data_IF_542651979366
#
_entry.id   IF_542651979366
#
_cell.length_a   1.000
_cell.length_b   1.000
_cell.length_c   1.000
_cell.angle_alpha   90.00
_cell.angle_beta   90.00
_cell.angle_gamma   90.00
#
_symmetry.space_group_name_H-M   'P 1'
#
loop_
_entity.id
_entity.type
_entity.pdbx_description
1 polymer ?
#
# COMPACT_ATOMS: atom_id res chain seq x y z
N UNK A 1 -20.09 2.17 5.41
CA UNK A 1 -19.91 3.25 4.49
C UNK A 1 -20.91 3.43 4.24
N UNK A 2 -21.53 4.72 4.17
CA UNK A 2 -23.43 4.58 3.93
C UNK A 2 -23.15 5.56 2.54
N UNK A 3 -24.44 5.35 1.47
CA UNK A 3 -24.51 6.39 0.65
C UNK A 3 -25.53 7.53 0.89
N UNK A 4 -25.16 8.38 0.57
CA UNK A 4 -25.98 10.09 0.95
C UNK A 4 -26.27 10.92 -0.29
N UNK A 5 -26.82 11.29 -0.16
CA UNK A 5 -27.22 13.18 -0.67
C UNK A 5 -27.02 14.50 -0.12
N UNK A 6 -25.94 15.10 -0.41
CA UNK A 6 -25.99 16.50 0.29
C UNK A 6 -27.10 17.25 -0.07
N UNK A 7 -27.64 18.30 0.24
CA UNK A 7 -28.81 19.48 0.64
C UNK A 7 -28.94 20.13 -0.55
N UNK A 8 -27.25 19.95 -1.44
CA UNK A 8 -27.46 20.98 -2.66
C UNK A 8 -27.20 19.52 -3.82
N UNK A 9 -27.71 18.85 -3.45
CA UNK A 9 -27.74 16.99 -4.82
C UNK A 9 -26.95 16.68 -5.00
N UNK A 10 -25.14 16.74 -4.33
CA UNK A 10 -24.57 16.21 -4.94
C UNK A 10 -24.54 14.51 -3.67
N UNK A 11 -24.00 13.35 -4.68
CA UNK A 11 -24.02 11.88 -3.97
C UNK A 11 -22.42 11.76 -3.23
N UNK A 12 -23.00 11.41 -2.27
CA UNK A 12 -21.80 11.38 -1.46
C UNK A 12 -21.51 9.84 -0.72
N UNK A 13 -20.49 9.50 -0.72
CA UNK A 13 -20.26 8.53 0.95
C UNK A 13 -19.65 8.67 1.80
N UNK A 14 -19.89 7.91 2.89
CA UNK A 14 -19.50 8.52 4.68
C UNK A 14 -19.38 7.64 5.11
N UNK A 15 -18.04 7.35 5.30
CA UNK A 15 -17.36 6.75 6.08
C UNK A 15 -17.85 6.80 7.89
N UNK A 16 -18.34 6.40 8.72
CA UNK A 16 -18.72 6.57 10.18
C UNK A 16 -17.98 5.34 11.04
N UNK A 17 -16.95 6.21 11.62
CA UNK A 17 -16.39 5.35 12.61
C UNK A 17 -17.45 4.57 13.83
N UNK A 18 -17.19 3.59 14.02
CA UNK A 18 -17.94 2.61 14.96
C UNK A 18 -17.49 3.83 16.51
N UNK A 19 -18.49 3.87 17.06
CA UNK A 19 -18.97 4.13 18.33
C UNK A 19 -17.41 3.65 19.51
N UNK A 20 -16.83 4.66 20.16
CA UNK A 20 -16.16 4.10 21.54
C UNK A 20 -14.38 3.67 21.11
N UNK A 21 -14.76 3.36 19.26
CA UNK A 21 -13.18 2.69 18.87
C UNK A 21 -11.85 2.80 19.55
N UNK A 22 -11.82 4.20 19.63
CA UNK A 22 -10.52 5.01 20.42
C UNK A 22 -9.77 4.54 21.80
N UNK A 23 -11.92 4.43 22.15
CA UNK A 23 -11.36 3.80 23.32
C UNK A 23 -10.95 2.34 23.69
N UNK A 24 -11.02 1.65 22.86
CA UNK A 24 -10.65 -0.09 22.72
C UNK A 24 -9.59 -0.06 22.25
N UNK A 25 -9.05 1.02 20.99
CA UNK A 25 -7.27 1.05 20.64
C UNK A 25 -6.47 1.13 22.00
N UNK A 26 -6.84 2.41 22.58
CA UNK A 26 -6.42 2.86 24.02
C UNK A 26 -5.81 2.06 24.73
N UNK A 27 -7.39 0.73 25.45
CA UNK A 27 -7.11 -0.13 26.15
C UNK A 27 -5.93 -1.56 25.33
N UNK A 28 -6.18 -2.17 24.38
CA UNK A 28 -6.00 -2.82 23.37
C UNK A 28 -3.92 -2.69 23.41
N UNK A 29 -3.93 -0.71 22.51
CA UNK A 29 -2.53 -0.63 22.70
C UNK A 29 -2.03 -0.71 24.09
N UNK A 30 -2.46 -0.20 25.35
CA UNK A 30 -1.56 -0.48 26.65
C UNK A 30 -1.07 -1.87 26.68
N UNK A 31 -1.68 -2.44 26.93
CA UNK A 31 -1.78 -4.13 27.11
C UNK A 31 -0.76 -5.08 26.16
N UNK A 32 -0.76 -4.48 24.44
CA UNK A 32 0.34 -4.54 23.57
C UNK A 32 1.62 -3.96 24.34
N UNK A 33 1.76 -2.78 24.52
CA UNK A 33 2.94 -2.30 25.13
C UNK A 33 3.70 -3.32 26.24
N UNK A 34 2.82 -3.46 26.99
CA UNK A 34 3.25 -4.15 28.36
C UNK A 34 4.36 -5.93 27.85
N UNK A 35 3.05 -5.95 27.05
CA UNK A 35 4.01 -7.63 26.27
C UNK A 35 4.85 -7.27 25.68
N UNK A 36 5.32 -5.71 24.44
CA UNK A 36 6.08 -5.78 23.59
C UNK A 36 7.69 -5.37 24.61
N UNK A 37 7.50 -5.03 26.55
CA UNK A 37 8.00 -4.52 27.37
C UNK A 37 8.76 -5.99 27.70
N UNK A 38 7.88 -6.55 27.80
CA UNK A 38 8.21 -8.06 28.93
C UNK A 38 8.58 -8.49 27.54
N UNK A 39 8.58 -8.76 26.43
CA UNK A 39 9.35 -9.49 25.59
C UNK A 39 11.11 -9.49 24.89
N UNK A 40 10.89 -7.77 25.10
CA UNK A 40 12.18 -7.00 24.87
C UNK A 40 13.06 -7.83 26.79
N UNK A 41 12.37 -7.99 27.41
CA UNK A 41 13.82 -7.99 28.47
C UNK A 41 13.55 -9.69 28.78
N UNK A 42 12.79 -10.39 27.90
CA UNK A 42 13.18 -11.74 27.54
C UNK A 42 14.04 -12.54 26.46
N UNK A 43 14.93 -13.18 27.50
CA UNK A 43 16.22 -13.90 26.35
C UNK A 43 15.69 -14.57 25.57
N UNK A 44 14.13 -15.57 25.94
CA UNK A 44 13.66 -16.70 25.14
C UNK A 44 13.11 -15.79 24.24
N UNK A 45 12.61 -14.69 24.04
CA UNK A 45 12.36 -14.12 22.95
C UNK A 45 12.65 -13.23 21.74
N UNK A 46 13.92 -13.30 21.90
CA UNK A 46 15.27 -12.75 21.15
C UNK A 46 15.79 -11.34 21.74
N UNK A 47 15.13 -11.11 23.12
CA UNK A 47 15.61 -10.28 24.23
C UNK A 47 16.15 -9.03 23.08
N UNK A 48 17.20 -8.02 23.48
CA UNK A 48 17.71 -6.73 22.86
C UNK A 48 17.91 -7.31 21.29
N UNK A 49 18.06 -8.17 20.95
CA UNK A 49 18.30 -8.72 19.58
C UNK A 49 17.29 -8.11 18.75
N UNK A 50 15.99 -8.19 18.88
CA UNK A 50 14.98 -7.86 18.72
C UNK A 50 14.40 -6.51 19.22
N UNK A 51 13.88 -5.31 18.71
CA UNK A 51 13.31 -3.83 18.94
C UNK A 51 11.54 -4.31 19.11
N UNK A 52 11.60 -4.94 19.96
CA UNK A 52 10.26 -4.94 20.37
C UNK A 52 9.74 -4.05 20.73
N UNK A 53 9.62 -2.95 20.89
CA UNK A 53 9.53 -1.61 21.44
C UNK A 53 8.63 -1.02 20.42
N UNK A 54 10.25 -1.25 19.35
CA UNK A 54 9.81 -0.24 17.92
C UNK A 54 8.74 -0.72 16.91
N UNK A 55 8.80 -1.94 16.52
CA UNK A 55 7.78 -3.32 16.54
C UNK A 55 6.32 -2.55 17.18
N UNK A 56 6.23 -2.59 18.18
CA UNK A 56 5.11 -1.69 19.13
C UNK A 56 5.00 -0.36 18.52
N UNK A 57 5.65 0.69 19.09
CA UNK A 57 5.11 1.97 18.47
C UNK A 57 4.90 2.02 16.99
N UNK A 58 5.35 1.42 16.20
CA UNK A 58 4.90 1.51 15.00
C UNK A 58 3.65 0.88 14.31
N UNK A 59 3.50 -0.07 14.89
CA UNK A 59 2.30 -0.69 15.19
C UNK A 59 0.81 0.18 15.30
N UNK A 60 1.27 0.85 16.58
CA UNK A 60 0.49 1.69 17.37
C UNK A 60 0.29 3.18 16.86
N UNK A 61 1.29 3.69 16.20
CA UNK A 61 1.06 4.95 15.01
C UNK A 61 0.47 4.67 14.14
N UNK A 62 0.36 3.57 13.35
CA UNK A 62 -0.23 3.08 12.10
C UNK A 62 -2.11 2.90 12.36
N UNK A 63 -2.10 2.44 13.68
CA UNK A 63 -3.50 2.14 14.32
C UNK A 63 -4.36 3.04 14.64
N UNK A 64 -3.65 4.58 15.20
CA UNK A 64 -3.82 5.82 15.15
C UNK A 64 -3.79 6.67 14.24
N UNK A 65 -3.42 6.54 13.33
CA UNK A 65 -3.50 7.01 11.93
C UNK A 65 -4.65 6.17 11.24
N UNK A 66 -5.43 5.26 10.99
CA UNK A 66 -5.92 4.63 10.51
C UNK A 66 -7.36 5.12 10.84
N UNK A 67 -7.96 5.55 12.32
CA UNK A 67 -8.65 6.04 13.10
C UNK A 67 -8.72 7.53 13.40
N UNK A 68 -8.09 8.13 12.42
CA UNK A 68 -8.33 9.54 11.68
C UNK A 68 -8.67 10.26 10.50
N UNK A 69 -9.96 10.43 10.20
CA UNK A 69 -10.60 10.80 9.43
C UNK A 69 -10.20 11.64 8.38
N UNK A 70 -9.91 12.98 8.89
CA UNK A 70 -8.79 14.20 8.84
C UNK A 70 -8.06 13.68 7.98
N UNK A 71 -6.87 13.13 8.50
CA UNK A 71 -5.59 12.65 8.22
C UNK A 71 -6.39 11.81 6.79
N UNK A 72 -6.55 10.71 6.87
CA UNK A 72 -7.38 9.81 5.50
C UNK A 72 -7.46 10.71 4.53
N UNK A 73 -8.73 12.25 4.98
CA UNK A 73 -9.22 13.35 4.06
C UNK A 73 -7.62 13.66 3.40
N UNK A 74 -6.65 14.18 3.97
CA UNK A 74 -5.58 14.89 3.71
C UNK A 74 -4.68 14.43 2.81
N UNK A 75 -4.50 12.89 3.20
CA UNK A 75 -3.65 11.85 2.30
C UNK A 75 -3.95 11.84 1.04
N UNK A 76 -5.97 11.98 0.73
CA UNK A 76 -6.48 11.52 -0.06
C UNK A 76 -6.66 12.54 -1.41
N UNK A 77 -6.45 13.76 -0.21
CA UNK A 77 -5.88 15.21 -1.69
C UNK A 77 -4.88 15.30 -1.72
N UNK A 78 -3.32 14.86 -1.18
CA UNK A 78 -2.32 14.64 -1.87
C UNK A 78 -2.23 13.79 -2.73
N UNK A 79 -2.47 12.52 -2.66
CA UNK A 79 -3.10 11.74 -3.67
C UNK A 79 -3.31 11.99 -4.98
N UNK A 80 -4.51 12.85 -4.98
CA UNK A 80 -4.83 13.48 -5.81
C UNK A 80 -4.33 14.51 -6.61
N UNK A 81 -3.61 15.56 -5.89
CA UNK A 81 -2.58 16.55 -6.83
C UNK A 81 -1.37 15.92 -7.28
N UNK A 82 -0.87 14.55 -6.75
CA UNK A 82 0.23 13.84 -7.16
C UNK A 82 0.08 13.37 -8.61
N UNK A 83 -1.04 12.68 -8.54
CA UNK A 83 -2.11 11.94 -10.02
C UNK A 83 -2.47 13.23 -11.04
N UNK A 84 -2.64 14.20 -10.12
CA UNK A 84 -3.50 15.43 -11.49
C UNK A 84 -3.23 15.67 -12.92
N UNK A 85 -1.75 14.74 -13.08
CA UNK A 85 -1.71 15.02 -14.87
C UNK A 85 -2.12 13.29 -15.36
N UNK A 86 -2.46 12.32 -14.49
CA UNK A 86 -2.71 11.08 -14.92
C UNK A 86 -4.18 10.75 -14.73
N UNK A 87 -4.61 10.70 -16.15
CA UNK A 87 -6.03 10.65 -16.32
C UNK A 87 -7.02 9.58 -15.72
N UNK A 88 -5.97 8.17 -15.75
CA UNK A 88 -7.01 7.32 -15.75
C UNK A 88 -6.37 7.06 -14.15
N UNK A 89 -6.19 7.64 -13.41
CA UNK A 89 -6.19 7.71 -12.07
C UNK A 89 -6.87 8.42 -11.43
N UNK A 90 -8.27 8.00 -10.73
CA UNK A 90 -9.43 8.84 -10.13
C UNK A 90 -9.40 8.36 -8.53
N UNK A 91 -9.52 9.98 -7.60
CA UNK A 91 -9.44 9.87 -6.63
C UNK A 91 -10.65 10.58 -5.83
N UNK A 92 -11.76 10.15 -5.45
CA UNK A 92 -12.74 10.86 -4.91
C UNK A 92 -12.82 12.24 -4.05
N UNK A 93 -13.48 13.08 -4.65
CA UNK A 93 -12.89 14.91 -4.17
C UNK A 93 -13.70 14.21 -2.16
N UNK A 94 -12.78 15.04 -1.20
CA UNK A 94 -13.20 14.60 0.07
C UNK A 94 -14.08 16.24 0.28
N UNK A 95 -15.22 15.89 1.29
CA UNK A 95 -16.16 16.78 1.51
C UNK A 95 -15.76 17.48 3.05
N UNK A 96 -15.30 18.33 3.18
CA UNK A 96 -14.01 18.52 4.03
C UNK A 96 -15.59 19.47 4.99
N UNK A 97 -16.32 19.89 4.73
CA UNK A 97 -17.64 20.60 5.43
C UNK A 97 -18.02 19.79 5.77
N UNK A 98 -18.37 18.08 5.51
CA UNK A 98 -18.77 17.41 6.31
C UNK A 98 -18.14 16.08 6.78
N UNK A 99 -16.92 16.35 6.84
CA UNK A 99 -15.51 15.86 7.65
C UNK A 99 -15.04 15.97 8.52
N UNK A 100 -14.70 14.94 9.65
CA UNK A 100 -14.53 15.31 11.24
C UNK A 100 -13.52 14.05 11.49
N UNK A 101 -12.98 13.94 12.63
CA UNK A 101 -12.10 12.99 13.05
C UNK A 101 -12.73 11.22 12.88
N UNK A 102 -14.44 11.69 12.78
CA UNK A 102 -15.34 10.41 13.27
C UNK A 102 -15.89 9.61 11.75
N UNK A 103 -16.43 11.10 11.01
CA UNK A 103 -16.95 10.85 9.85
C UNK A 103 -15.68 11.33 8.60
N UNK A 104 -15.80 10.83 7.74
CA UNK A 104 -15.20 10.76 6.05
C UNK A 104 -16.21 10.98 5.21
N UNK A 105 -16.41 11.81 4.90
CA UNK A 105 -17.13 12.18 3.87
C UNK A 105 -16.97 12.54 2.10
N UNK A 106 -17.09 11.69 1.51
CA UNK A 106 -15.85 11.56 -0.21
C UNK A 106 -17.10 11.69 -0.92
N UNK A 107 -16.93 12.31 -2.15
CA UNK A 107 -17.30 12.19 -4.02
C UNK A 107 -18.16 10.62 -3.64
N UNK A 108 -19.30 10.18 -3.97
CA UNK A 108 -19.76 9.01 -4.58
C UNK A 108 -18.96 8.89 -6.05
N UNK A 109 -18.32 8.03 -5.93
CA UNK A 109 -17.39 7.57 -7.28
C UNK A 109 -17.87 6.05 -7.76
N UNK A 110 -18.69 5.57 -8.38
CA UNK A 110 -19.16 4.32 -8.34
C UNK A 110 -18.01 3.62 -9.48
N UNK A 111 -17.92 2.52 -8.98
CA UNK A 111 -17.07 1.74 -9.83
C UNK A 111 -17.05 -0.04 -9.64
N UNK A 112 -16.62 -0.54 -10.87
CA UNK A 112 -16.35 -1.90 -10.26
C UNK A 112 -15.18 -2.67 -9.43
N UNK A 113 -15.74 -3.21 -8.47
CA UNK A 113 -13.98 -3.57 -7.15
C UNK A 113 -13.34 -4.57 -8.54
N UNK A 114 -12.19 -4.26 -8.17
CA UNK A 114 -10.63 -4.74 -9.46
C UNK A 114 -10.68 -6.12 -9.24
N UNK A 115 -10.97 -6.66 -7.81
CA UNK A 115 -11.11 -8.33 -8.13
C UNK A 115 -12.80 -8.68 -7.73
N UNK A 116 -13.25 -8.19 -8.89
CA UNK A 116 -14.39 -9.11 -9.49
C UNK A 116 -14.22 -8.82 -10.92
N UNK A 117 -13.78 -9.99 -11.26
CA UNK A 117 -13.12 -10.36 -12.73
C UNK A 117 -14.23 -11.12 -13.74
N UNK A 118 -15.31 -11.30 -12.81
CA UNK A 118 -16.94 -11.99 -14.15
C UNK A 118 -17.49 -10.35 -14.23
N UNK A 119 -17.84 -9.88 -13.74
CA UNK A 119 -18.37 -8.29 -14.00
C UNK A 119 -17.22 -7.70 -14.65
N UNK A 120 -16.21 -7.72 -15.04
CA UNK A 120 -14.88 -7.05 -15.59
C UNK A 120 -14.87 -7.29 -16.99
N UNK A 121 -14.79 -8.99 -17.01
CA UNK A 121 -14.73 -9.31 -18.53
C UNK A 121 -16.50 -9.64 -19.11
N UNK A 122 -17.51 -9.75 -18.51
CA UNK A 122 -18.81 -9.42 -18.91
C UNK A 122 -18.92 -8.11 -20.11
N UNK A 123 -17.81 -7.28 -19.09
CA UNK A 123 -18.15 -5.75 -19.88
C UNK A 123 -17.23 -5.26 -20.83
N UNK A 124 -16.62 -6.26 -20.70
CA UNK A 124 -15.21 -6.02 -22.06
C UNK A 124 -14.03 -5.12 -21.37
N UNK A 125 -13.69 -4.95 -19.88
CA UNK A 125 -12.71 -4.27 -19.69
C UNK A 125 -11.00 -5.33 -20.02
N UNK A 126 -10.42 -4.63 -20.44
CA UNK A 126 -9.07 -5.44 -20.54
C UNK A 126 -8.30 -5.83 -19.27
N UNK A 127 -8.43 -7.06 -18.90
CA UNK A 127 -7.47 -7.38 -18.06
C UNK A 127 -6.03 -7.10 -17.63
N UNK A 128 -5.49 -7.09 -19.26
CA UNK A 128 -4.14 -6.49 -19.16
C UNK A 128 -3.81 -5.50 -18.94
N UNK A 129 -4.57 -4.07 -19.30
CA UNK A 129 -4.87 -2.93 -19.50
C UNK A 129 -4.69 -2.25 -17.53
N UNK A 130 -6.27 -2.76 -16.90
CA UNK A 130 -6.29 -2.17 -15.69
C UNK A 130 -4.98 -3.15 -15.00
N UNK A 131 -4.28 -4.21 -15.36
CA UNK A 131 -3.00 -4.70 -14.48
C UNK A 131 -1.92 -3.86 -14.51
N UNK A 132 -1.66 -3.36 -16.39
CA UNK A 132 -0.28 -2.32 -16.71
C UNK A 132 -0.46 -1.12 -15.94
N UNK A 133 -2.17 -0.68 -15.85
CA UNK A 133 -2.09 0.75 -15.07
C UNK A 133 -2.08 0.47 -13.71
N UNK A 134 -2.67 -0.72 -13.09
CA UNK A 134 -2.49 -0.74 -11.84
C UNK A 134 -0.44 -0.64 -11.00
N UNK A 135 0.30 -1.42 -11.98
CA UNK A 135 1.37 -1.54 -11.83
C UNK A 135 2.51 -0.43 -11.86
N UNK A 136 1.70 0.26 -13.21
CA UNK A 136 2.31 1.67 -13.37
C UNK A 136 1.72 3.07 -11.98
N UNK A 137 0.16 3.02 -11.58
CA UNK A 137 0.74 3.92 -10.60
C UNK A 137 1.07 3.09 -9.03
N UNK A 138 1.33 2.15 -8.89
CA UNK A 138 2.40 1.88 -8.10
C UNK A 138 3.74 2.40 -8.39
N UNK A 139 4.55 2.21 -9.48
CA UNK A 139 5.29 2.83 -9.37
C UNK A 139 6.15 4.24 -9.41
N UNK A 140 4.61 5.23 -10.07
CA UNK A 140 5.16 6.67 -10.04
C UNK A 140 4.58 6.99 -8.37
N UNK A 141 3.53 6.09 -7.92
CA UNK A 141 3.88 6.38 -6.35
C UNK A 141 5.22 6.21 -5.33
N UNK A 142 5.99 5.10 -5.67
CA UNK A 142 7.55 4.86 -4.88
C UNK A 142 8.57 5.36 -5.82
N UNK A 143 8.82 5.02 -7.20
CA UNK A 143 9.84 5.77 -7.70
C UNK A 143 9.47 7.56 -8.15
N UNK A 144 8.53 8.47 -8.54
CA UNK A 144 8.28 9.26 -8.57
C UNK A 144 7.73 10.45 -7.57
N UNK A 145 6.37 9.97 -6.98
CA UNK A 145 5.87 10.96 -5.84
C UNK A 145 6.32 10.64 -4.51
N UNK A 146 6.88 9.57 -4.23
CA UNK A 146 7.38 9.23 -2.93
C UNK A 146 6.14 8.87 -1.84
N UNK A 147 5.19 8.77 -2.39
CA UNK A 147 3.83 8.96 -1.27
C UNK A 147 2.95 7.90 -2.19
N UNK A 148 2.86 6.64 -1.22
CA UNK A 148 2.60 5.02 -1.69
C UNK A 148 1.58 4.90 -0.68
N UNK A 149 0.69 4.48 -1.35
CA UNK A 149 -0.40 3.07 -0.69
C UNK A 149 0.44 2.43 -0.09
N UNK A 150 0.34 1.86 1.16
CA UNK A 150 0.92 0.74 2.47
C UNK A 150 0.27 -0.12 2.34
N UNK A 151 -1.38 -0.01 2.09
CA UNK A 151 -2.04 -1.56 2.09
C UNK A 151 -2.79 -1.32 0.62
N UNK A 152 -2.31 -1.62 -0.31
CA UNK A 152 -2.95 -1.96 -1.49
C UNK A 152 -3.98 -2.96 -1.75
N UNK A 153 -4.85 -3.46 -1.27
CA UNK A 153 -5.76 -4.16 -1.14
C UNK A 153 -6.58 -3.92 -1.91
N UNK A 154 -7.16 -5.23 -2.72
CA UNK A 154 -7.98 -4.88 -3.95
C UNK A 154 -9.35 -4.55 -3.92
N UNK A 155 -9.94 -4.73 -2.75
CA UNK A 155 -11.14 -3.96 -1.92
C UNK A 155 -11.01 -2.55 -1.95
N UNK A 156 -10.54 -1.84 -2.08
CA UNK A 156 -9.97 -0.04 -1.89
C UNK A 156 -9.75 0.25 -3.52
N UNK A 157 -9.98 -0.55 -4.36
CA UNK A 157 -9.62 -0.37 -5.89
C UNK A 157 -10.85 -1.16 -6.79
N UNK A 158 -11.39 -0.05 -7.45
CA UNK A 158 -12.40 -0.12 -8.50
C UNK A 158 -11.89 0.51 -9.55
N UNK A 159 -12.79 0.09 -10.90
CA UNK A 159 -12.59 0.13 -12.22
C UNK A 159 -14.12 1.07 -12.55
N UNK A 160 -13.86 2.76 -12.99
CA UNK A 160 -14.29 3.32 -13.60
C UNK A 160 -15.28 3.05 -14.86
N UNK A 161 -16.21 3.58 -15.37
CA UNK A 161 -16.69 3.06 -16.84
C UNK A 161 -16.21 3.42 -17.82
N UNK A 162 -15.22 4.42 -18.04
CA UNK A 162 -13.49 4.84 -19.21
C UNK A 162 -12.55 3.69 -18.82
N UNK A 163 -12.83 2.94 -17.92
CA UNK A 163 -11.59 1.96 -17.38
C UNK A 163 -10.09 2.57 -16.13
N UNK A 164 -10.80 3.90 -15.69
CA UNK A 164 -10.21 4.30 -15.14
C UNK A 164 -9.54 3.60 -13.62
N UNK A 165 -8.94 3.64 -12.70
CA UNK A 165 -8.24 2.90 -11.61
C UNK A 165 -8.99 4.28 -10.59
N UNK A 166 -9.80 3.49 -9.69
CA UNK A 166 -10.57 4.74 -8.89
C UNK A 166 -10.29 4.12 -7.16
N UNK A 167 -9.54 4.74 -6.28
CA UNK A 167 -8.99 4.91 -5.10
C UNK A 167 -9.71 5.40 -4.15
N UNK A 168 -10.21 4.34 -3.10
CA UNK A 168 -11.17 4.64 -2.04
C UNK A 168 -11.10 4.78 -1.15
N UNK A 169 -9.28 4.34 -0.25
CA UNK A 169 -8.83 4.54 0.64
C UNK A 169 -7.53 5.12 0.97
N UNK A 170 -7.20 5.93 2.05
CA UNK A 170 -6.05 6.68 1.77
C UNK A 170 -5.46 6.82 3.17
N UNK A 171 -6.12 5.61 4.34
CA UNK A 171 -5.69 5.75 5.61
C UNK A 171 -4.05 4.81 6.06
N UNK A 172 -3.97 3.99 5.13
CA UNK A 172 -2.32 3.57 5.39
C UNK A 172 -1.56 4.27 4.13
N UNK A 173 -1.09 5.51 4.14
CA UNK A 173 -0.01 6.28 3.46
C UNK A 173 1.05 6.28 3.62
N UNK A 174 2.18 5.90 2.98
CA UNK A 174 4.09 5.80 3.37
C UNK A 174 4.73 6.84 2.43
N UNK A 175 5.57 7.36 2.84
CA UNK A 175 6.17 8.74 2.36
C UNK A 175 7.75 7.77 2.39
N UNK A 176 8.17 7.89 1.25
CA UNK A 176 9.92 7.47 0.69
C UNK A 176 10.84 9.23 0.45
N UNK A 177 11.26 9.44 1.44
CA UNK A 177 12.17 10.41 1.38
C UNK A 177 13.23 10.50 -0.20
N UNK A 178 13.46 11.27 -0.71
CA UNK A 178 14.18 11.45 -1.83
C UNK A 178 15.39 10.91 -2.03
N UNK A 179 16.15 11.01 -0.89
CA UNK A 179 17.38 9.79 -0.74
C UNK A 179 17.13 8.57 -0.85
N UNK A 180 16.19 7.91 -1.12
CA UNK A 180 15.69 6.46 -0.89
C UNK A 180 15.43 5.96 -1.65
N UNK A 181 14.26 7.20 -2.30
CA UNK A 181 13.53 6.95 -3.81
C UNK A 181 14.67 6.96 -4.65
N UNK A 182 15.80 7.85 -4.53
CA UNK A 182 16.60 7.62 -6.09
C UNK A 182 17.36 6.33 -5.77
N UNK A 183 17.97 6.16 -4.97
CA UNK A 183 18.36 4.39 -4.65
C UNK A 183 17.35 3.41 -4.95
N UNK A 184 16.27 3.50 -4.98
CA UNK A 184 15.10 2.48 -5.17
C UNK A 184 15.32 2.53 -6.77
N UNK A 185 14.74 3.94 -7.61
CA UNK A 185 15.09 3.79 -9.04
C UNK A 185 16.73 3.21 -9.77
N UNK A 186 17.61 3.42 -8.65
CA UNK A 186 18.92 2.91 -9.05
C UNK A 186 18.59 1.61 -8.70
N UNK A 187 18.06 0.51 -8.05
CA UNK A 187 18.02 -0.55 -8.14
C UNK A 187 17.04 -0.94 -9.25
N UNK A 188 16.23 -0.23 -8.89
CA UNK A 188 15.19 -0.68 -10.54
C UNK A 188 15.99 -1.02 -12.35
N UNK A 189 16.86 0.62 -12.16
CA UNK A 189 17.80 0.60 -13.50
C UNK A 189 18.56 -0.65 -13.86
N UNK A 190 19.30 -1.23 -12.15
CA UNK A 190 20.26 -2.37 -12.42
C UNK A 190 19.92 -3.47 -12.84
N UNK A 191 17.77 -4.09 -12.37
CA UNK A 191 17.55 -4.85 -12.54
C UNK A 191 17.05 -4.73 -13.84
N UNK A 192 17.01 -3.61 -14.17
CA UNK A 192 16.21 -4.21 -15.44
C UNK A 192 17.50 -3.84 -16.69
N UNK A 193 19.08 -3.79 -16.39
CA UNK A 193 20.05 -3.75 -17.28
C UNK A 193 20.66 -4.95 -16.94
N UNK A 194 20.14 -6.13 -16.15
CA UNK A 194 20.20 -7.21 -15.97
C UNK A 194 21.77 -7.75 -15.18
N UNK A 195 22.53 -6.47 -14.53
CA UNK A 195 23.47 -5.81 -13.92
C UNK A 195 23.91 -6.17 -11.96
N UNK A 196 23.90 -7.87 -12.20
CA UNK A 196 24.02 -7.85 -10.47
C UNK A 196 24.84 -7.51 -10.03
N UNK A 197 26.00 -6.90 -9.85
CA UNK A 197 26.69 -6.32 -9.40
C UNK A 197 26.43 -4.65 -8.61
N UNK A 198 25.64 -3.93 -9.76
CA UNK A 198 24.67 -3.23 -9.63
C UNK A 198 23.46 -3.08 -8.45
N UNK A 199 23.17 -4.27 -8.61
CA UNK A 199 21.53 -4.67 -8.11
C UNK A 199 21.97 -4.76 -6.60
N UNK A 200 23.51 -5.74 -6.40
CA UNK A 200 23.84 -5.64 -4.70
C UNK A 200 25.08 -4.58 -4.52
N UNK A 201 25.13 -3.82 -4.87
CA UNK A 201 25.39 -2.69 -3.86
C UNK A 201 24.04 -1.76 -4.40
N UNK A 202 23.04 -1.41 -5.06
CA UNK A 202 21.97 -0.50 -4.50
C UNK A 202 21.37 -1.39 -3.35
N UNK A 203 21.50 -2.67 -3.21
CA UNK A 203 20.82 -3.09 -1.90
C UNK A 203 21.37 -2.78 -0.75
N UNK A 204 22.87 -2.90 -0.65
CA UNK A 204 23.48 -2.59 0.37
C UNK A 204 23.05 -1.14 0.47
N UNK A 205 23.29 -0.03 -0.36
CA UNK A 205 23.17 0.81 -0.56
C UNK A 205 21.55 1.20 0.47
N UNK A 206 20.81 0.71 0.04
CA UNK A 206 19.18 0.27 0.73
C UNK A 206 19.24 0.31 1.91
N UNK A 207 20.02 -0.34 2.69
CA UNK A 207 20.84 -1.24 4.05
C UNK A 207 19.87 -2.31 4.19
N UNK A 208 19.35 -2.69 2.91
CA UNK A 208 18.37 -3.93 2.94
C UNK A 208 19.59 -5.46 3.19
N UNK A 209 20.75 -5.01 2.57
CA UNK A 209 21.72 -5.83 2.90
C UNK A 209 22.90 -5.39 3.66
N UNK A 210 23.41 -6.17 4.89
CA UNK A 210 24.31 -6.11 5.31
C UNK A 210 25.97 -6.69 4.26
N UNK A 211 27.04 -5.87 3.99
CA UNK A 211 28.12 -6.51 3.60
C UNK A 211 28.86 -7.35 4.53
N UNK A 212 28.45 -8.56 4.82
CA UNK A 212 29.39 -9.37 5.78
C UNK A 212 29.77 -10.47 5.11
N UNK A 213 31.13 -11.18 4.58
CA UNK A 213 32.05 -12.11 4.25
C UNK A 213 32.01 -11.98 2.71
N UNK A 214 32.48 -13.28 1.95
CA UNK A 214 31.89 -13.17 0.88
C UNK A 214 30.40 -13.13 -0.27
N UNK A 215 30.15 -12.25 -0.89
CA UNK A 215 28.90 -11.93 -1.36
C UNK A 215 28.36 -12.61 -2.62
N UNK A 216 29.71 -13.40 -2.91
CA UNK A 216 29.50 -14.27 -4.25
C UNK A 216 28.25 -15.28 -4.52
N UNK A 217 28.18 -16.18 -2.75
CA UNK A 217 26.74 -16.51 -3.24
C UNK A 217 25.44 -15.96 -3.39
N UNK A 218 25.63 -14.36 -2.79
CA UNK A 218 24.20 -13.44 -2.90
C UNK A 218 24.50 -13.25 -4.86
N UNK A 219 24.96 -12.91 -5.04
CA UNK A 219 25.74 -12.29 -6.39
C UNK A 219 24.97 -13.42 -7.07
N UNK A 220 25.00 -14.39 -7.31
CA UNK A 220 24.83 -16.16 -8.11
C UNK A 220 23.30 -15.81 -7.95
N UNK A 221 22.77 -15.81 -6.73
CA UNK A 221 21.24 -16.08 -6.55
C UNK A 221 20.33 -14.93 -7.33
N UNK A 222 21.30 -13.30 -7.22
CA UNK A 222 20.31 -12.26 -8.22
C UNK A 222 20.67 -12.75 -9.09
N UNK A 223 21.74 -13.19 -10.14
CA UNK A 223 22.06 -13.09 -11.50
C UNK A 223 20.71 -14.52 -12.13
N UNK A 224 20.78 -15.40 -11.20
CA UNK A 224 19.73 -16.25 -11.08
C UNK A 224 18.48 -15.59 -11.38
N UNK A 225 17.74 -14.91 -10.40
CA UNK A 225 16.58 -14.12 -10.44
C UNK A 225 16.35 -13.47 -11.70
N UNK A 226 17.73 -12.62 -11.73
CA UNK A 226 17.44 -11.25 -12.96
C UNK A 226 17.25 -12.30 -14.45
N UNK A 227 18.29 -13.22 -14.23
CA UNK A 227 17.87 -14.09 -15.97
C UNK A 227 16.77 -14.92 -15.93
N UNK A 228 15.68 -15.16 -14.74
CA UNK A 228 14.78 -15.87 -15.32
C UNK A 228 13.47 -14.73 -14.91
N UNK A 229 13.75 -13.80 -14.18
CA UNK A 229 12.50 -12.58 -14.39
C UNK A 229 11.27 -12.55 -15.24
N UNK A 230 12.07 -12.87 -16.66
CA UNK A 230 11.14 -12.65 -17.81
C UNK A 230 10.29 -14.29 -18.40
N UNK A 231 10.63 -15.14 -17.62
CA UNK A 231 10.65 -16.29 -17.99
C UNK A 231 9.52 -17.29 -16.75
N UNK A 232 9.21 -16.38 -16.27
CA UNK A 232 8.45 -17.23 -15.03
C UNK A 232 7.10 -16.56 -15.82
N UNK A 233 6.26 -17.45 -16.78
CA UNK A 233 4.78 -17.15 -16.76
C UNK A 233 3.95 -17.43 -15.78
N UNK A 234 3.20 -16.72 -14.61
CA UNK A 234 2.26 -16.85 -13.95
C UNK A 234 1.85 -18.17 -14.26
N UNK A 235 1.85 -19.41 -13.14
CA UNK A 235 1.04 -20.62 -13.14
C UNK A 235 0.01 -20.55 -12.38
N UNK A 236 -1.35 -20.01 -13.59
CA UNK A 236 -2.08 -19.81 -12.44
C UNK A 236 -2.53 -20.74 -11.47
N UNK A 237 -2.20 -22.24 -11.67
CA UNK A 237 -2.41 -22.80 -10.40
C UNK A 237 -1.42 -22.79 -9.64
N UNK A 238 -0.38 -22.24 -9.21
CA UNK A 238 0.36 -21.74 -8.07
C UNK A 238 -0.08 -20.37 -7.48
N UNK A 239 -0.48 -19.51 -8.32
CA UNK A 239 -0.85 -18.63 -8.06
C UNK A 239 -2.24 -18.58 -7.22
N UNK A 240 -3.11 -19.16 -7.01
CA UNK A 240 -4.42 -20.01 -6.86
C UNK A 240 -4.35 -20.70 -5.58
N UNK A 241 -3.26 -21.43 -5.50
CA UNK A 241 -2.74 -22.12 -4.46
C UNK A 241 -2.14 -21.57 -3.27
N UNK A 242 -1.47 -20.16 -3.58
CA UNK A 242 -1.12 -19.44 -2.10
C UNK A 242 -1.69 -18.54 -1.74
N UNK A 243 -3.04 -17.76 -2.56
CA UNK A 243 -3.74 -17.01 -2.22
C UNK A 243 -5.46 -18.01 -1.55
N UNK A 244 -5.36 -19.54 -1.05
CA UNK A 244 -5.80 -19.80 -0.56
C UNK A 244 -7.23 -19.94 -0.28
N UNK A 245 -8.18 -20.24 -0.97
CA UNK A 245 -9.53 -20.91 -0.25
C UNK A 245 -9.59 -22.18 -0.14
N UNK A 246 -9.85 -22.46 1.35
CA UNK A 246 -10.09 -23.13 1.30
C UNK A 246 -11.67 -23.05 1.44
N UNK A 247 -12.07 -23.89 0.50
CA UNK A 247 -13.68 -24.32 0.51
C UNK A 247 -13.68 -25.72 -0.49
#
# INVERSE_FOLDING_TARGET
VHRAVLHNGERVAVKVQRPGLRKLFDIDLRNLKLVAEYFQRSEKFGGPSRDWIGIYDECSKILYEEIDYINEGKNADRFRRDFRNIKWVRVPLIMWDYTTEKVLTLEYAPGIKINNLAVLDSRGYSRSLIASRSIESYLIQILKTGFFHADPHPGNLAIDKDGSLIYYDFGMMGEIKSFTRDRLLSLFYAVYEKDANKVIKALIDLEALQPTGDLSPVRRSVQYFLDNLLSQSPDQQQTLAAIGEVA
#
